data_IF_243929951410
#
_entry.id   IF_243929951410
#
_cell.length_a   1.000
_cell.length_b   1.000
_cell.length_c   1.000
_cell.angle_alpha   90.00
_cell.angle_beta   90.00
_cell.angle_gamma   90.00
#
_symmetry.space_group_name_H-M   'P 1'
#
loop_
_entity.id
_entity.type
_entity.pdbx_description
1 polymer ?
#
# COMPACT_ATOMS: atom_id res chain seq x y z
N UNK A 1 8.77 11.79 -19.81
CA UNK A 1 8.10 13.04 -19.77
C UNK A 1 8.38 13.48 -21.35
N UNK A 2 6.90 14.02 -21.67
CA UNK A 2 6.88 14.68 -23.03
C UNK A 2 7.26 15.88 -23.35
N UNK A 3 8.42 16.80 -23.10
CA UNK A 3 9.16 17.50 -23.30
C UNK A 3 8.72 18.55 -24.30
N UNK A 4 8.25 17.71 -25.53
CA UNK A 4 6.97 18.68 -27.00
C UNK A 4 5.83 18.74 -26.52
N UNK A 5 5.07 18.26 -25.55
CA UNK A 5 3.92 18.94 -25.44
C UNK A 5 3.55 19.24 -24.12
N UNK A 6 4.17 20.15 -23.52
CA UNK A 6 3.73 21.35 -22.80
C UNK A 6 3.54 22.82 -23.61
N UNK A 7 4.09 22.85 -24.79
CA UNK A 7 3.48 24.00 -25.42
C UNK A 7 2.35 23.53 -26.35
N UNK A 8 2.26 22.21 -26.92
CA UNK A 8 0.93 22.03 -27.27
C UNK A 8 -0.55 22.11 -26.22
N UNK A 9 -0.19 21.69 -25.13
CA UNK A 9 -1.12 21.20 -24.25
C UNK A 9 -1.71 22.89 -23.85
N UNK A 10 -0.83 23.98 -23.74
CA UNK A 10 -1.37 25.26 -23.21
C UNK A 10 -1.99 26.10 -24.60
N UNK A 11 -2.31 25.66 -25.21
CA UNK A 11 -2.72 26.71 -26.25
C UNK A 11 -4.02 25.70 -27.03
N UNK A 12 -3.80 24.57 -26.84
CA UNK A 12 -5.21 23.51 -27.39
C UNK A 12 -5.93 23.13 -26.72
N UNK A 13 -7.18 23.59 -27.05
CA UNK A 13 -8.63 23.11 -26.22
C UNK A 13 -8.90 21.79 -26.52
N UNK A 14 -8.64 20.08 -25.89
CA UNK A 14 -9.08 19.05 -26.62
C UNK A 14 -10.55 19.10 -26.28
N UNK A 15 -11.25 18.81 -27.32
CA UNK A 15 -13.03 17.74 -26.93
C UNK A 15 -12.68 17.18 -26.02
N UNK A 16 -12.95 16.67 -24.81
CA UNK A 16 -13.21 16.17 -23.61
C UNK A 16 -14.67 15.08 -23.70
N UNK A 17 -15.02 13.49 -24.18
CA UNK A 17 -16.09 13.06 -24.15
C UNK A 17 -16.68 13.22 -22.56
N UNK A 18 -17.82 13.46 -22.45
CA UNK A 18 -18.14 13.86 -21.26
C UNK A 18 -18.67 11.96 -20.35
N UNK A 19 -19.36 10.99 -21.26
CA UNK A 19 -19.56 9.95 -21.17
C UNK A 19 -20.79 9.74 -19.95
N UNK A 20 -21.97 10.83 -20.01
CA UNK A 20 -22.73 10.71 -18.80
C UNK A 20 -23.56 9.24 -18.40
N UNK A 21 -24.01 9.04 -17.00
CA UNK A 21 -25.25 8.54 -16.69
C UNK A 21 -26.42 9.01 -17.01
N UNK A 22 -26.20 10.46 -17.04
CA UNK A 22 -27.24 11.12 -16.98
C UNK A 22 -27.76 11.40 -18.68
N UNK A 23 -29.15 11.62 -18.72
CA UNK A 23 -29.23 11.80 -20.36
C UNK A 23 -29.94 13.43 -20.10
N UNK A 24 -29.42 13.72 -21.32
CA UNK A 24 -29.61 15.63 -21.65
C UNK A 24 -28.69 16.08 -21.21
N UNK A 25 -27.32 15.56 -20.83
CA UNK A 25 -26.11 16.12 -21.14
C UNK A 25 -25.35 16.50 -22.48
N UNK A 26 -24.44 17.34 -22.54
CA UNK A 26 -23.93 17.76 -24.06
C UNK A 26 -22.77 15.84 -23.57
N UNK A 27 -22.76 16.01 -24.63
CA UNK A 27 -21.59 14.38 -25.51
C UNK A 27 -20.39 15.21 -24.81
N UNK A 28 -19.71 15.96 -24.92
CA UNK A 28 -18.40 16.38 -25.22
C UNK A 28 -18.89 17.93 -24.34
N UNK A 29 -17.32 18.08 -23.74
CA UNK A 29 -16.88 19.70 -23.36
C UNK A 29 -15.63 19.92 -24.17
N UNK A 30 -16.29 21.28 -25.17
CA UNK A 30 -15.68 21.50 -26.60
C UNK A 30 -14.78 22.54 -26.08
N UNK A 31 -15.34 23.69 -24.55
CA UNK A 31 -14.84 25.10 -23.79
C UNK A 31 -13.80 24.66 -23.02
N UNK A 32 -13.54 25.42 -22.03
CA UNK A 32 -12.38 25.68 -21.05
C UNK A 32 -13.66 25.63 -19.76
N UNK A 33 -14.41 25.85 -19.98
CA UNK A 33 -16.07 25.75 -18.81
C UNK A 33 -16.85 25.83 -19.75
N UNK A 34 -17.90 25.07 -18.89
CA UNK A 34 -19.58 24.93 -19.73
C UNK A 34 -20.39 25.20 -18.38
N UNK A 35 -21.64 25.63 -19.02
CA UNK A 35 -22.88 25.90 -17.81
C UNK A 35 -24.09 25.01 -18.15
N UNK A 36 -24.56 24.34 -17.47
CA UNK A 36 -25.95 23.53 -17.49
C UNK A 36 -26.74 24.35 -17.04
N UNK A 37 -27.40 25.51 -17.91
CA UNK A 37 -28.36 26.04 -17.37
C UNK A 37 -29.81 24.97 -16.94
N UNK A 38 -30.31 24.63 -17.47
CA UNK A 38 -31.45 23.17 -16.82
C UNK A 38 -30.99 22.01 -15.43
N UNK A 39 -29.52 22.05 -15.16
CA UNK A 39 -29.06 20.84 -14.07
C UNK A 39 -30.67 20.74 -13.10
N UNK A 40 -31.21 21.39 -12.47
CA UNK A 40 -31.95 21.15 -11.36
C UNK A 40 -33.21 20.36 -12.28
N UNK A 41 -33.69 20.50 -13.32
CA UNK A 41 -34.43 19.43 -13.76
C UNK A 41 -33.95 18.03 -14.42
N UNK A 42 -32.47 18.30 -14.73
CA UNK A 42 -32.14 17.73 -15.00
C UNK A 42 -32.04 16.41 -14.13
N UNK A 43 -31.44 16.84 -13.07
CA UNK A 43 -31.60 16.25 -11.68
C UNK A 43 -32.59 15.49 -11.30
N UNK A 44 -33.59 16.17 -11.42
CA UNK A 44 -35.38 15.36 -11.19
C UNK A 44 -35.96 14.38 -12.29
N UNK A 45 -35.18 14.29 -13.54
CA UNK A 45 -35.46 13.69 -14.56
C UNK A 45 -34.32 12.82 -14.87
N UNK A 46 -33.22 12.50 -14.17
CA UNK A 46 -32.41 11.28 -14.22
C UNK A 46 -32.12 10.51 -12.59
N UNK A 47 -32.20 9.23 -12.58
CA UNK A 47 -31.55 8.55 -11.07
C UNK A 47 -29.91 9.02 -10.93
N UNK A 48 -29.86 8.85 -10.12
CA UNK A 48 -28.24 8.50 -9.30
C UNK A 48 -27.94 9.36 -9.10
N UNK A 49 -26.50 9.35 -8.71
CA UNK A 49 -25.75 10.42 -8.87
C UNK A 49 -25.19 10.46 -9.73
N UNK A 50 -24.48 12.14 -10.48
CA UNK A 50 -24.17 12.57 -11.85
C UNK A 50 -22.76 11.87 -11.91
N UNK A 51 -22.30 11.23 -12.71
CA UNK A 51 -21.50 10.58 -13.06
C UNK A 51 -20.45 10.87 -14.62
N UNK A 52 -19.52 11.17 -14.69
CA UNK A 52 -18.88 10.95 -15.84
C UNK A 52 -18.15 9.67 -16.47
N UNK A 53 -17.49 9.85 -17.14
CA UNK A 53 -16.42 8.56 -17.95
C UNK A 53 -17.04 7.97 -17.53
N UNK A 54 -18.46 7.21 -17.52
CA UNK A 54 -19.05 6.16 -17.56
C UNK A 54 -18.21 4.89 -18.16
N UNK A 55 -18.38 3.57 -17.52
CA UNK A 55 -17.33 2.35 -18.32
C UNK A 55 -15.90 2.42 -18.49
N UNK A 56 -15.60 3.89 -17.84
CA UNK A 56 -13.66 4.35 -17.46
C UNK A 56 -12.87 4.36 -19.25
N UNK A 57 -13.82 5.07 -19.93
CA UNK A 57 -13.64 4.38 -21.98
C UNK A 57 -12.77 5.72 -21.89
N UNK A 58 -12.79 7.12 -21.05
CA UNK A 58 -12.02 8.33 -21.45
C UNK A 58 -10.68 8.52 -20.47
N UNK A 59 -9.62 9.25 -20.87
CA UNK A 59 -8.82 9.66 -20.46
C UNK A 59 -8.59 10.78 -19.56
N UNK A 60 -9.29 11.30 -18.34
CA UNK A 60 -9.27 11.90 -17.54
C UNK A 60 -9.87 11.52 -15.78
N UNK A 61 -9.65 13.01 -15.06
CA UNK A 61 -9.71 12.08 -14.03
C UNK A 61 -11.30 13.24 -13.53
N UNK A 62 -12.22 13.05 -12.91
CA UNK A 62 -13.36 13.63 -12.23
C UNK A 62 -12.83 14.40 -10.81
N UNK A 63 -13.01 15.70 -10.84
CA UNK A 63 -13.06 16.19 -9.24
C UNK A 63 -14.80 17.04 -9.07
N UNK A 64 -15.66 15.79 -8.82
CA UNK A 64 -16.83 16.17 -7.69
C UNK A 64 -16.57 17.03 -6.52
N UNK A 65 -17.64 18.09 -6.23
CA UNK A 65 -17.40 18.88 -5.49
C UNK A 65 -18.90 19.55 -5.56
N UNK A 66 -18.65 19.64 -3.55
CA UNK A 66 -20.02 20.05 -2.90
C UNK A 66 -21.37 19.03 -2.88
N UNK A 67 -22.84 19.66 -3.64
CA UNK A 67 -23.59 18.08 -3.62
C UNK A 67 -23.62 17.22 -4.36
N UNK A 68 -22.68 17.47 -5.73
CA UNK A 68 -22.09 16.29 -6.53
C UNK A 68 -21.58 15.20 -5.65
N UNK A 69 -20.25 15.79 -5.14
CA UNK A 69 -19.51 15.04 -4.05
C UNK A 69 -20.57 14.08 -2.99
N UNK A 70 -21.03 14.57 -2.23
CA UNK A 70 -21.98 13.80 -1.17
C UNK A 70 -23.05 12.79 -1.82
N UNK A 71 -23.74 13.20 -3.06
CA UNK A 71 -24.71 12.31 -3.82
C UNK A 71 -23.98 11.00 -4.00
N UNK A 72 -22.64 11.15 -4.87
CA UNK A 72 -21.55 10.41 -4.96
C UNK A 72 -21.36 9.05 -4.07
N UNK A 73 -21.09 10.16 -3.28
CA UNK A 73 -20.45 9.39 -1.72
C UNK A 73 -21.95 8.22 -1.33
N UNK A 74 -22.72 9.14 -1.20
CA UNK A 74 -23.87 8.28 -0.36
C UNK A 74 -24.11 7.08 -1.26
N UNK A 75 -24.09 7.10 -2.86
CA UNK A 75 -23.62 5.67 -4.04
C UNK A 75 -23.39 4.72 -3.64
N UNK A 76 -21.86 5.47 -2.90
CA UNK A 76 -20.61 4.39 -3.28
C UNK A 76 -20.94 3.28 -3.83
N UNK A 77 -20.92 2.61 -2.05
CA UNK A 77 -21.83 1.35 -1.79
C UNK A 77 -22.84 0.59 -3.09
N UNK A 78 -23.62 1.35 -3.87
CA UNK A 78 -24.55 0.65 -4.23
C UNK A 78 -24.10 0.90 -6.08
N UNK A 79 -22.85 1.65 -6.70
CA UNK A 79 -22.55 1.49 -7.42
C UNK A 79 -21.89 -0.21 -7.98
N UNK A 80 -21.86 -0.07 -9.58
CA UNK A 80 -21.21 -1.05 -9.75
C UNK A 80 -19.75 -1.02 -9.75
N UNK A 81 -19.20 -2.41 -9.64
CA UNK A 81 -17.58 -2.71 -9.25
C UNK A 81 -16.84 -1.45 -10.23
N UNK A 82 -16.64 -1.43 -11.92
CA UNK A 82 -16.51 -0.28 -12.35
C UNK A 82 -16.56 1.16 -11.60
N UNK A 83 -17.74 1.47 -11.39
CA UNK A 83 -17.86 2.51 -11.17
C UNK A 83 -17.63 2.83 -9.87
N UNK A 84 -17.35 2.18 -8.64
CA UNK A 84 -17.46 1.91 -7.27
C UNK A 84 -15.69 2.22 -7.75
N UNK A 85 -14.85 1.36 -8.18
CA UNK A 85 -13.16 1.73 -8.65
C UNK A 85 -12.95 2.42 -8.95
N UNK A 86 -13.47 3.23 -10.17
CA UNK A 86 -13.59 4.16 -10.54
C UNK A 86 -13.25 5.66 -9.60
N UNK A 87 -14.59 5.60 -8.73
CA UNK A 87 -14.82 6.92 -8.34
C UNK A 87 -13.28 6.96 -6.58
N UNK A 88 -13.20 5.41 -5.97
CA UNK A 88 -12.07 5.37 -5.22
C UNK A 88 -10.65 5.87 -5.85
N UNK A 89 -10.42 5.30 -6.88
CA UNK A 89 -9.46 5.87 -7.44
C UNK A 89 -9.51 7.09 -8.10
N UNK A 90 -9.94 7.76 -8.75
CA UNK A 90 -10.07 9.33 -8.75
C UNK A 90 -9.68 10.14 -7.99
N UNK A 91 -10.73 9.74 -6.55
CA UNK A 91 -10.53 10.68 -5.56
C UNK A 91 -9.01 10.13 -4.76
N UNK A 92 -8.62 9.00 -5.17
CA UNK A 92 -7.28 8.69 -4.22
C UNK A 92 -6.22 9.55 -5.33
N UNK A 93 -6.16 9.74 -6.32
CA UNK A 93 -5.36 9.84 -7.15
C UNK A 93 -5.23 11.95 -7.08
N UNK A 94 -6.87 12.62 -7.21
CA UNK A 94 -6.63 13.83 -6.57
C UNK A 94 -6.02 14.01 -5.14
N UNK A 95 -5.88 12.91 -4.08
CA UNK A 95 -5.39 13.20 -3.01
C UNK A 95 -3.87 13.14 -2.73
N UNK A 96 -2.98 12.26 -3.70
CA UNK A 96 -2.22 12.23 -4.13
C UNK A 96 -1.29 13.00 -4.36
N UNK A 97 -1.97 14.09 -4.98
CA UNK A 97 -1.84 15.25 -6.09
C UNK A 97 -1.76 16.24 -5.35
N UNK A 98 -2.34 16.59 -3.78
CA UNK A 98 -3.00 17.20 -2.81
C UNK A 98 -3.80 18.32 -3.73
N UNK A 99 -4.91 17.80 -4.17
CA UNK A 99 -5.57 18.68 -4.97
C UNK A 99 -7.04 18.57 -3.70
N UNK A 100 -7.22 17.90 -3.38
CA UNK A 100 -8.37 17.09 -2.28
C UNK A 100 -7.75 16.98 -0.84
N UNK A 101 -8.27 16.81 0.22
CA UNK A 101 -7.68 16.66 1.40
C UNK A 101 -7.70 14.98 1.37
N UNK A 102 -6.49 14.54 2.04
CA UNK A 102 -6.53 12.92 2.34
C UNK A 102 -7.54 12.52 3.32
N UNK A 103 -8.05 13.58 4.33
CA UNK A 103 -8.84 13.34 5.37
C UNK A 103 -10.34 13.19 4.64
N UNK A 104 -10.90 13.37 3.11
CA UNK A 104 -11.96 12.87 2.38
C UNK A 104 -11.82 11.20 2.07
N UNK A 105 -10.61 11.00 2.01
CA UNK A 105 -10.73 9.31 1.39
C UNK A 105 -11.57 8.47 2.83
N UNK A 106 -10.90 8.56 3.98
CA UNK A 106 -11.31 8.34 5.66
C UNK A 106 -12.86 7.88 5.17
N UNK A 107 -13.74 9.39 5.01
CA UNK A 107 -14.92 9.31 4.83
C UNK A 107 -15.78 8.27 3.79
N UNK A 108 -14.98 8.78 2.78
CA UNK A 108 -15.15 7.61 1.43
C UNK A 108 -15.28 6.20 1.68
N UNK A 109 -14.14 5.73 2.10
CA UNK A 109 -13.85 3.78 2.16
C UNK A 109 -14.80 3.51 3.45
N UNK A 110 -14.98 4.42 4.25
CA UNK A 110 -15.87 4.36 5.40
C UNK A 110 -17.42 4.02 5.32
N UNK A 111 -18.31 4.19 3.64
CA UNK A 111 -19.14 4.25 3.19
C UNK A 111 -18.90 2.89 2.31
N UNK A 112 -18.11 2.02 2.14
CA UNK A 112 -18.26 0.85 2.11
C UNK A 112 -18.42 -0.43 2.73
N UNK A 113 -19.41 -0.89 2.75
CA UNK A 113 -19.86 -1.93 3.81
C UNK A 113 -20.25 -3.26 3.59
N UNK A 114 -19.57 -3.58 2.24
CA UNK A 114 -19.40 -4.89 1.58
C UNK A 114 -18.23 -4.48 0.29
N UNK A 115 -17.21 -5.56 0.41
CA UNK A 115 -16.75 -5.87 -0.61
C UNK A 115 -17.27 -6.33 -1.55
N UNK A 116 -17.20 -5.87 -2.82
CA UNK A 116 -18.11 -6.42 -3.71
C UNK A 116 -17.19 -7.42 -5.17
N UNK A 117 -15.62 -6.48 -4.78
CA UNK A 117 -15.44 -7.81 -6.25
C UNK A 117 -13.85 -7.60 -5.36
N UNK A 118 -12.69 -7.80 -6.04
CA UNK A 118 -11.49 -8.12 -5.47
C UNK A 118 -10.64 -6.81 -6.09
N UNK A 119 -10.79 -6.14 -7.50
CA UNK A 119 -10.52 -4.97 -7.81
C UNK A 119 -10.71 -3.87 -6.40
N UNK A 120 -12.26 -3.57 -5.85
CA UNK A 120 -12.59 -2.86 -5.55
C UNK A 120 -12.11 -2.51 -4.00
N UNK A 121 -11.45 -3.79 -2.96
CA UNK A 121 -10.90 -4.48 -1.87
C UNK A 121 -9.74 -3.99 -2.40
N UNK A 122 -8.34 -4.15 -3.52
CA UNK A 122 -7.58 -3.55 -3.53
C UNK A 122 -7.38 -1.98 -3.97
N UNK A 123 -8.48 -1.16 -4.08
CA UNK A 123 -8.40 0.28 -4.70
C UNK A 123 -8.71 0.54 -3.01
N UNK A 124 -9.96 -0.05 -1.72
CA UNK A 124 -9.78 -0.01 -0.88
C UNK A 124 -8.53 -0.07 0.10
N UNK A 125 -7.75 -0.60 -0.24
CA UNK A 125 -6.62 -1.00 0.45
C UNK A 125 -5.41 -0.27 -0.05
N UNK A 126 -5.42 0.43 -1.13
CA UNK A 126 -4.59 1.49 -1.68
C UNK A 126 -4.70 2.27 -1.09
N UNK A 127 -5.99 3.08 -0.54
CA UNK A 127 -6.13 3.76 0.45
C UNK A 127 -5.75 4.00 1.51
N UNK A 128 -6.67 2.71 1.92
CA UNK A 128 -6.37 2.33 3.59
C UNK A 128 -3.80 2.42 3.87
N UNK A 129 -3.55 1.70 3.11
CA UNK A 129 -1.99 2.19 2.89
C UNK A 129 -1.59 3.24 2.93
N UNK A 130 -1.95 4.16 2.10
CA UNK A 130 -1.85 5.96 2.14
C UNK A 130 -1.96 6.19 3.31
N UNK A 131 -3.20 6.14 4.09
CA UNK A 131 -3.78 6.55 5.48
C UNK A 131 -2.96 6.30 6.22
N UNK A 132 -2.38 4.92 6.61
CA UNK A 132 -0.92 4.49 7.69
C UNK A 132 -0.05 5.47 7.32
N UNK A 133 0.22 5.84 6.61
CA UNK A 133 1.40 7.03 6.23
C UNK A 133 1.48 8.08 7.43
N UNK A 134 0.18 8.59 7.38
CA UNK A 134 0.26 9.66 8.86
C UNK A 134 0.14 9.17 10.17
N UNK A 135 -0.41 8.10 10.39
CA UNK A 135 -0.47 7.44 11.65
C UNK A 135 0.98 6.95 12.08
N UNK A 136 1.13 7.66 13.47
CA UNK A 136 2.35 7.11 14.51
C UNK A 136 1.88 5.84 15.04
N UNK A 137 2.97 4.64 14.75
CA UNK A 137 3.16 3.31 15.96
C UNK A 137 2.74 3.80 17.33
N UNK A 138 1.65 2.75 17.97
CA UNK A 138 1.29 3.33 19.36
C UNK A 138 0.90 4.64 19.89
N UNK A 139 0.20 5.37 18.62
CA UNK A 139 -0.77 6.24 18.90
C UNK A 139 -1.88 5.98 19.76
N UNK A 140 -2.95 6.77 19.87
CA UNK A 140 -4.53 6.96 19.93
C UNK A 140 -4.92 6.85 18.14
N UNK A 141 -4.41 7.63 17.48
CA UNK A 141 -4.65 7.55 15.82
C UNK A 141 -4.64 6.17 15.60
N UNK A 142 -2.91 5.75 15.81
CA UNK A 142 -3.44 4.04 15.36
C UNK A 142 -4.39 3.26 15.68
N UNK A 143 -4.75 3.40 17.03
CA UNK A 143 -6.40 2.71 17.49
C UNK A 143 -7.17 3.05 16.38
N UNK A 144 -7.49 4.30 16.40
CA UNK A 144 -8.73 4.65 15.82
C UNK A 144 -8.50 3.78 13.89
N UNK A 145 -7.50 4.08 13.46
CA UNK A 145 -6.96 3.62 12.37
C UNK A 145 -7.34 1.88 12.08
N UNK A 146 -6.86 1.56 13.53
CA UNK A 146 -7.38 -0.05 13.72
C UNK A 146 -8.90 -0.24 13.62
N UNK A 147 -9.27 0.35 14.21
CA UNK A 147 -10.69 0.37 14.48
C UNK A 147 -11.40 0.45 13.09
N UNK A 148 -11.33 1.80 12.21
CA UNK A 148 -11.55 1.73 10.85
C UNK A 148 -11.42 0.50 9.82
N UNK A 149 -10.12 0.29 9.72
CA UNK A 149 -9.68 -1.11 9.25
C UNK A 149 -10.60 -2.02 9.58
N UNK A 150 -10.73 -2.26 10.63
CA UNK A 150 -11.08 -3.73 11.04
C UNK A 150 -12.99 -3.48 10.55
N UNK A 151 -13.41 -2.10 10.71
CA UNK A 151 -14.82 -2.21 10.29
C UNK A 151 -14.76 -2.34 8.80
N UNK A 152 -13.91 -1.94 7.81
CA UNK A 152 -13.90 -2.47 6.61
C UNK A 152 -14.04 -3.43 6.30
N UNK A 153 -13.25 -4.46 6.59
CA UNK A 153 -12.74 -5.77 6.25
C UNK A 153 -13.48 -6.94 7.04
N UNK A 154 -13.99 -6.63 8.25
CA UNK A 154 -15.02 -7.50 9.01
C UNK A 154 -15.48 -8.95 8.55
N UNK A 155 -16.48 -8.19 7.96
CA UNK A 155 -17.61 -8.99 7.06
C UNK A 155 -16.89 -9.94 5.87
N UNK A 156 -16.66 -9.05 5.38
CA UNK A 156 -15.21 -10.18 3.92
C UNK A 156 -14.84 -11.52 4.77
N UNK A 157 -14.05 -10.88 5.93
CA UNK A 157 -13.75 -12.47 6.90
C UNK A 157 -14.42 -12.97 7.71
N UNK A 158 -15.59 -12.43 7.69
CA UNK A 158 -16.75 -13.51 8.26
C UNK A 158 -17.40 -14.34 7.81
N UNK A 159 -17.59 -13.73 6.47
CA UNK A 159 -17.98 -14.29 4.69
C UNK A 159 -16.81 -15.75 4.25
N UNK A 160 -15.25 -15.13 4.53
CA UNK A 160 -14.55 -16.14 3.95
C UNK A 160 -13.51 -17.17 4.80
N UNK A 161 -13.25 -16.06 6.10
CA UNK A 161 -12.65 -16.59 7.25
C UNK A 161 -11.26 -16.96 7.11
N UNK A 162 -10.38 -18.24 7.66
CA UNK A 162 -9.05 -18.38 7.24
C UNK A 162 -8.69 -19.37 6.22
N UNK A 163 -9.81 -20.30 5.59
CA UNK A 163 -9.57 -21.55 4.69
C UNK A 163 -10.23 -21.13 3.52
N UNK A 164 -9.51 -21.63 2.76
CA UNK A 164 -9.91 -22.17 1.12
C UNK A 164 -11.51 -22.94 1.24
N UNK A 165 -12.71 -22.57 1.09
CA UNK A 165 -13.76 -23.14 0.72
C UNK A 165 -13.93 -24.27 -1.11
N UNK A 166 -14.64 -25.38 -0.23
CA UNK A 166 -14.35 -26.27 -1.74
C UNK A 166 -14.98 -25.59 -3.04
N UNK A 167 -15.85 -24.77 -2.34
CA UNK A 167 -16.64 -23.74 -3.58
C UNK A 167 -16.61 -22.12 -3.90
N UNK A 168 -15.28 -21.98 -3.37
CA UNK A 168 -14.82 -20.50 -3.47
C UNK A 168 -14.24 -19.96 -4.51
N UNK A 169 -14.64 -19.28 -5.28
CA UNK A 169 -13.97 -18.62 -6.06
C UNK A 169 -12.60 -18.47 -6.32
N UNK A 170 -11.83 -17.67 -7.50
CA UNK A 170 -10.06 -17.39 -7.32
C UNK A 170 -10.28 -15.90 -6.95
N UNK A 171 -11.71 -15.64 -7.21
CA UNK A 171 -11.48 -13.81 -6.73
C UNK A 171 -11.88 -13.89 -5.06
N UNK A 172 -13.03 -14.95 -4.42
CA UNK A 172 -13.14 -14.84 -3.11
C UNK A 172 -11.83 -15.07 -2.66
N UNK A 173 -11.40 -15.82 -2.89
CA UNK A 173 -9.51 -16.06 -2.66
C UNK A 173 -8.96 -14.80 -2.46
N UNK A 174 -8.62 -13.85 -3.19
CA UNK A 174 -8.24 -13.00 -3.29
C UNK A 174 -9.07 -11.62 -2.40
N UNK A 175 -10.13 -11.73 -2.47
CA UNK A 175 -10.73 -10.95 -0.79
C UNK A 175 -10.20 -11.24 0.27
N UNK A 176 -10.78 -12.66 0.02
CA UNK A 176 -10.07 -13.64 2.07
C UNK A 176 -8.49 -12.66 2.40
N UNK A 177 -8.18 -13.27 0.75
CA UNK A 177 -6.46 -12.72 1.50
C UNK A 177 -5.90 -11.17 2.09
N UNK A 178 -6.88 -10.04 1.48
CA UNK A 178 -6.52 -8.58 1.70
C UNK A 178 -7.27 -8.77 2.77
N UNK A 179 -8.45 -8.94 3.10
CA UNK A 179 -9.60 -9.32 4.50
C UNK A 179 -7.96 -9.43 5.57
N UNK A 180 -8.38 -11.00 5.20
CA UNK A 180 -6.97 -11.33 6.32
C UNK A 180 -5.58 -10.56 6.55
N UNK A 181 -5.11 -10.10 5.49
CA UNK A 181 -3.95 -9.41 5.98
C UNK A 181 -3.86 -7.85 6.05
N UNK A 182 -5.03 -7.12 5.82
CA UNK A 182 -5.39 -5.62 6.79
C UNK A 182 -5.98 -6.08 8.35
N UNK A 183 -6.72 -7.15 8.39
CA UNK A 183 -7.22 -7.18 9.90
C UNK A 183 -6.24 -7.63 10.71
N UNK A 184 -4.99 -8.34 10.31
CA UNK A 184 -4.10 -8.89 10.76
C UNK A 184 -2.84 -7.51 11.20
N UNK A 185 -2.78 -6.55 10.22
CA UNK A 185 -1.91 -5.41 10.21
C UNK A 185 -2.58 -4.10 11.45
N UNK A 186 -4.06 -4.60 11.37
CA UNK A 186 -4.98 -3.77 12.33
C UNK A 186 -5.21 -4.40 13.28
N UNK A 187 -4.14 -5.09 13.86
CA UNK A 187 -3.66 -6.11 15.73
C UNK A 187 -5.32 -6.45 15.73
N UNK A 188 -6.33 -7.20 15.07
CA UNK A 188 -7.31 -7.82 15.23
C UNK A 188 -7.01 -9.10 16.29
N UNK A 189 -7.18 -9.09 17.07
CA UNK A 189 -7.27 -10.19 17.90
C UNK A 189 -7.11 -11.42 17.75
N UNK A 190 -8.80 -11.40 16.76
CA UNK A 190 -9.21 -13.13 16.38
C UNK A 190 -8.70 -13.37 15.25
N UNK A 191 -7.99 -12.54 14.54
CA UNK A 191 -7.16 -13.02 13.50
C UNK A 191 -5.75 -13.14 14.15
N UNK A 192 -5.02 -12.94 15.06
CA UNK A 192 -4.16 -12.79 15.64
C UNK A 192 -3.79 -14.65 16.47
N UNK A 193 -5.14 -14.62 17.01
CA UNK A 193 -5.12 -15.70 17.82
C UNK A 193 -5.91 -17.19 16.80
N UNK A 194 -6.23 -16.63 15.57
CA UNK A 194 -6.88 -18.00 14.58
C UNK A 194 -5.59 -18.35 13.70
N UNK A 195 -4.38 -17.40 13.81
CA UNK A 195 -3.64 -17.56 12.83
C UNK A 195 -2.34 -18.33 13.77
N UNK A 196 -2.40 -18.35 15.38
CA UNK A 196 -1.66 -19.30 16.14
C UNK A 196 -2.29 -20.45 16.13
N UNK A 197 -3.49 -20.47 16.55
CA UNK A 197 -3.84 -21.90 16.31
C UNK A 197 -3.90 -22.52 14.82
N UNK A 198 -3.34 -22.03 13.95
CA UNK A 198 -3.07 -22.34 12.68
C UNK A 198 -1.76 -23.43 12.57
N UNK A 199 -0.79 -22.29 12.87
CA UNK A 199 0.85 -22.89 13.32
C UNK A 199 0.61 -23.36 14.09
N UNK A 200 0.04 -23.56 15.40
CA UNK A 200 -0.15 -24.99 16.29
C UNK A 200 0.08 -26.12 15.66
N UNK A 201 -1.35 -26.43 14.65
CA UNK A 201 -1.40 -27.79 14.18
C UNK A 201 -0.07 -27.86 12.93
N UNK A 202 0.72 -27.47 12.78
CA UNK A 202 1.94 -27.34 11.92
C UNK A 202 3.14 -27.29 12.27
N UNK A 203 3.70 -27.22 13.84
CA UNK A 203 4.82 -27.04 14.66
C UNK A 203 5.99 -28.06 13.93
N UNK A 204 5.31 -29.22 13.82
CA UNK A 204 6.48 -30.55 13.26
C UNK A 204 6.81 -30.29 11.61
N UNK A 205 6.54 -29.73 10.72
CA UNK A 205 6.69 -29.09 9.38
C UNK A 205 5.81 -27.97 9.25
N UNK A 206 6.61 -26.58 9.61
CA UNK A 206 5.75 -25.67 8.98
C UNK A 206 6.06 -25.03 7.17
N UNK A 207 6.92 -26.11 6.76
CA UNK A 207 6.62 -25.81 5.13
C UNK A 207 5.29 -26.76 4.98
N UNK A 208 4.52 -27.68 5.65
CA UNK A 208 3.17 -27.99 5.13
C UNK A 208 2.06 -27.00 5.65
N UNK A 209 2.11 -26.09 5.93
CA UNK A 209 1.24 -24.79 5.87
C UNK A 209 0.78 -24.11 4.78
N UNK A 210 -0.55 -23.99 4.72
CA UNK A 210 -1.08 -23.97 3.56
C UNK A 210 -0.67 -23.09 2.52
N UNK A 211 -0.26 -22.36 1.69
CA UNK A 211 0.51 -21.64 0.60
C UNK A 211 -0.54 -20.49 0.75
N UNK A 212 -1.34 -20.34 0.97
CA UNK A 212 -2.35 -19.18 0.81
C UNK A 212 -2.24 -18.41 1.68
N UNK A 213 -2.26 -19.02 3.04
CA UNK A 213 -2.38 -18.22 4.65
C UNK A 213 -0.39 -18.16 5.23
N UNK A 214 0.21 -19.47 4.61
CA UNK A 214 1.55 -19.30 4.89
C UNK A 214 2.47 -18.02 5.71
N UNK A 215 2.56 -17.03 5.10
CA UNK A 215 2.83 -16.02 5.17
C UNK A 215 2.59 -15.45 6.33
N UNK A 216 1.27 -15.22 6.43
CA UNK A 216 0.67 -14.55 7.65
C UNK A 216 0.67 -15.51 9.00
N UNK A 217 0.42 -16.69 8.83
CA UNK A 217 0.70 -17.37 10.00
C UNK A 217 2.31 -17.42 10.31
N UNK A 218 3.48 -17.34 9.56
CA UNK A 218 4.68 -17.42 9.72
C UNK A 218 4.80 -16.46 10.45
N UNK A 219 4.48 -14.93 9.61
CA UNK A 219 4.92 -13.32 10.55
C UNK A 219 4.22 -13.77 11.92
N UNK A 220 3.06 -13.89 12.19
CA UNK A 220 1.82 -13.17 13.18
C UNK A 220 2.82 -14.32 14.20
N UNK A 221 3.49 -15.24 14.08
CA UNK A 221 4.03 -16.24 15.16
C UNK A 221 5.30 -15.39 15.36
N UNK A 222 6.38 -15.17 14.34
CA UNK A 222 7.33 -14.23 14.56
C UNK A 222 6.85 -12.86 15.45
N UNK A 223 5.99 -11.99 14.99
CA UNK A 223 5.51 -11.08 15.88
C UNK A 223 5.26 -10.61 17.30
N UNK A 224 4.54 -11.66 17.28
CA UNK A 224 3.72 -11.79 18.53
C UNK A 224 3.82 -12.71 19.44
N UNK A 225 4.55 -13.99 18.96
CA UNK A 225 4.84 -15.16 19.93
C UNK A 225 6.87 -15.92 19.58
N UNK A 226 7.52 -14.59 19.08
CA UNK A 226 8.69 -14.77 19.06
C UNK A 226 9.62 -15.30 20.05
N UNK A 227 10.45 -16.67 19.77
CA UNK A 227 11.18 -17.32 21.17
C UNK A 227 12.61 -17.89 20.02
N UNK A 228 13.57 -18.06 21.02
CA UNK A 228 14.78 -18.66 20.47
C UNK A 228 15.11 -19.89 19.26
N UNK A 229 14.18 -20.27 19.66
CA UNK A 229 13.72 -22.09 19.26
C UNK A 229 12.60 -21.40 17.75
N UNK A 230 11.81 -20.70 17.79
CA UNK A 230 11.24 -20.39 16.59
C UNK A 230 12.41 -19.70 15.46
N UNK A 231 12.50 -18.96 15.94
CA UNK A 231 14.18 -18.06 15.63
C UNK A 231 15.21 -19.19 14.76
N UNK A 232 15.57 -20.44 15.54
CA UNK A 232 16.70 -21.35 14.57
C UNK A 232 15.75 -22.10 13.58
N UNK A 233 14.21 -22.92 14.09
CA UNK A 233 13.24 -23.55 13.31
C UNK A 233 13.39 -22.33 11.71
N UNK A 234 13.18 -21.42 11.83
CA UNK A 234 13.26 -20.16 10.64
C UNK A 234 14.56 -20.17 9.90
N UNK A 235 15.50 -19.79 10.25
CA UNK A 235 16.34 -20.00 10.14
C UNK A 235 17.29 -21.71 9.60
N UNK A 236 16.61 -22.43 10.27
CA UNK A 236 17.34 -23.68 9.87
C UNK A 236 16.33 -23.90 8.46
N UNK A 237 15.10 -23.92 8.36
CA UNK A 237 14.05 -24.17 7.19
C UNK A 237 14.58 -23.27 6.04
N UNK A 238 14.71 -21.99 6.21
CA UNK A 238 15.09 -21.22 5.23
C UNK A 238 16.56 -21.64 4.64
N UNK A 239 17.40 -22.06 5.31
CA UNK A 239 18.73 -22.83 4.70
C UNK A 239 18.16 -23.61 3.87
N UNK A 240 17.41 -24.71 4.22
CA UNK A 240 17.72 -26.39 3.86
C UNK A 240 16.32 -26.32 2.91
N UNK A 241 15.64 -24.89 2.55
CA UNK A 241 14.33 -25.35 1.84
C UNK A 241 14.95 -24.39 0.23
N UNK A 242 14.28 -25.74 -0.87
CA UNK A 242 14.61 -24.92 -2.24
C UNK A 242 13.05 -24.25 -3.15
N UNK A 243 12.08 -24.39 -1.76
CA UNK A 243 11.00 -23.54 -2.09
C UNK A 243 11.46 -21.77 -2.12
N UNK A 244 11.10 -20.77 -3.54
CA UNK A 244 11.58 -19.54 -3.38
C UNK A 244 10.38 -19.20 -2.67
N UNK A 245 9.13 -19.64 -2.64
CA UNK A 245 7.54 -18.74 -1.76
C UNK A 245 8.18 -18.97 -0.64
N UNK A 246 8.57 -20.20 -0.36
CA UNK A 246 8.87 -20.69 1.48
C UNK A 246 9.93 -19.59 1.70
N UNK A 247 10.75 -20.09 1.14
CA UNK A 247 12.11 -18.75 1.35
C UNK A 247 11.56 -17.59 1.56
N UNK A 248 10.98 -16.82 0.89
CA UNK A 248 10.47 -15.40 0.66
C UNK A 248 9.37 -15.21 1.96
N UNK A 249 8.24 -16.42 2.43
CA UNK A 249 7.55 -16.33 3.33
C UNK A 249 8.34 -15.96 4.85
N UNK A 250 9.29 -16.99 4.97
CA UNK A 250 10.23 -16.89 5.95
C UNK A 250 10.96 -15.31 6.08
N UNK A 251 11.71 -14.80 4.98
CA UNK A 251 12.29 -13.49 4.95
C UNK A 251 11.11 -12.86 5.57
N UNK A 252 9.84 -12.86 4.98
CA UNK A 252 9.05 -11.62 5.59
C UNK A 252 8.86 -12.08 7.25
N UNK A 253 8.38 -13.41 7.58
CA UNK A 253 8.31 -13.39 9.18
C UNK A 253 9.43 -13.18 9.73
N UNK A 254 10.47 -13.20 9.69
CA UNK A 254 11.81 -13.43 10.72
C UNK A 254 11.98 -11.63 10.25
N UNK A 255 11.97 -10.68 9.49
CA UNK A 255 11.53 -9.41 9.46
C UNK A 255 10.53 -8.56 10.26
N UNK A 256 9.77 -9.50 10.68
CA UNK A 256 8.56 -9.07 11.66
C UNK A 256 9.92 -9.02 13.50
N UNK A 257 10.83 -9.24 13.84
CA UNK A 257 11.69 -9.42 14.57
C UNK A 257 11.30 -8.10 15.38
N UNK A 258 10.92 -8.28 16.81
CA UNK A 258 11.34 -7.01 17.69
C UNK A 258 12.85 -7.05 18.52
N UNK A 259 13.17 -8.05 18.60
CA UNK A 259 14.23 -8.82 19.01
C UNK A 259 15.49 -8.41 18.75
N UNK A 260 16.41 -7.50 19.49
CA UNK A 260 17.88 -7.03 18.84
C UNK A 260 18.67 -8.41 18.38
N UNK A 261 18.47 -9.50 18.97
CA UNK A 261 19.41 -10.50 19.12
C UNK A 261 19.26 -11.44 17.74
N UNK A 262 17.85 -11.18 17.55
CA UNK A 262 17.79 -11.73 16.08
C UNK A 262 17.92 -11.04 15.03
N UNK A 263 17.92 -9.67 15.03
CA UNK A 263 18.12 -8.93 13.79
C UNK A 263 19.53 -8.67 13.74
N UNK A 264 20.54 -8.82 14.86
CA UNK A 264 21.69 -9.23 14.40
C UNK A 264 22.25 -10.19 13.81
N UNK A 265 21.89 -11.25 14.08
CA UNK A 265 21.71 -12.46 13.61
C UNK A 265 21.45 -12.41 11.87
N UNK A 266 20.39 -11.49 11.78
CA UNK A 266 20.07 -11.59 10.59
C UNK A 266 20.96 -10.75 9.81
N UNK A 267 21.38 -9.36 10.33
CA UNK A 267 22.84 -8.80 10.01
C UNK A 267 23.87 -9.51 9.39
N UNK A 268 24.22 -10.22 10.72
CA UNK A 268 25.15 -10.94 10.15
C UNK A 268 25.30 -11.98 9.15
N UNK A 269 23.99 -12.86 8.75
CA UNK A 269 23.45 -13.53 7.75
C UNK A 269 23.80 -12.92 5.95
N UNK A 270 22.98 -11.41 6.61
CA UNK A 270 23.29 -11.14 5.07
C UNK A 270 24.27 -11.12 4.30
N UNK A 271 25.36 -10.94 4.89
CA UNK A 271 27.02 -11.13 4.34
C UNK A 271 27.58 -12.74 4.02
N UNK A 272 26.73 -13.03 4.42
CA UNK A 272 26.82 -14.51 4.36
C UNK A 272 26.53 -15.67 3.44
N UNK A 273 26.57 -15.85 2.53
CA UNK A 273 26.35 -16.66 1.17
C UNK A 273 25.65 -17.93 1.19
N UNK A 274 26.76 -18.29 1.88
CA UNK A 274 26.26 -19.63 1.93
C UNK A 274 24.42 -19.86 3.36
N UNK A 275 24.24 -18.51 3.75
CA UNK A 275 23.02 -18.24 4.54
C UNK A 275 22.15 -17.66 3.81
N UNK A 276 22.37 -16.71 3.10
CA UNK A 276 20.88 -15.50 2.34
C UNK A 276 22.35 -14.96 0.80
N UNK A 277 21.51 -15.77 -0.26
CA UNK A 277 22.40 -15.44 -1.70
C UNK A 277 21.84 -14.25 -1.57
N UNK A 278 23.23 -13.22 -2.39
CA UNK A 278 23.34 -12.07 -3.03
C UNK A 278 21.91 -11.58 -3.79
N UNK A 279 20.83 -12.55 -4.57
CA UNK A 279 19.93 -11.82 -5.53
C UNK A 279 18.97 -11.92 -4.40
N UNK A 280 19.12 -12.84 -3.12
CA UNK A 280 18.13 -12.42 -2.06
C UNK A 280 18.22 -11.14 -1.05
N UNK A 281 19.67 -10.22 -1.30
CA UNK A 281 19.72 -9.43 -0.24
C UNK A 281 18.54 -8.13 -0.69
N UNK A 282 18.13 -8.01 -1.75
CA UNK A 282 17.30 -6.56 -2.15
C UNK A 282 16.01 -6.63 -1.21
N UNK A 283 15.57 -8.00 -1.29
CA UNK A 283 14.20 -8.84 -0.92
C UNK A 283 14.87 -8.40 0.90
N UNK A 284 16.02 -8.58 1.04
CA UNK A 284 15.44 -8.72 2.91
C UNK A 284 15.76 -7.44 2.83
N UNK A 285 16.49 -6.51 2.65
CA UNK A 285 16.77 -5.18 2.47
C UNK A 285 15.51 -4.35 2.57
N UNK A 286 14.24 -4.61 1.82
CA UNK A 286 12.85 -4.21 1.76
C UNK A 286 12.00 -4.38 3.30
N UNK A 287 12.40 -5.73 3.42
CA UNK A 287 11.21 -5.94 4.69
C UNK A 287 11.76 -5.42 5.68
N UNK A 288 13.08 -5.80 5.73
CA UNK A 288 13.42 -4.83 6.99
C UNK A 288 13.38 -3.68 7.24
N UNK A 289 13.59 -2.75 6.04
CA UNK A 289 13.07 -0.74 5.90
C UNK A 289 11.63 -0.96 5.93
N UNK A 290 11.04 -1.70 6.27
CA UNK A 290 8.93 -1.50 6.08
C UNK A 290 9.21 -1.74 7.61
N UNK A 291 10.10 -2.42 8.44
CA UNK A 291 9.50 -2.64 9.84
C UNK A 291 10.06 -1.35 10.70
N UNK A 292 9.15 -0.72 11.46
CA UNK A 292 9.58 0.62 12.49
C UNK A 292 11.05 -0.11 13.11
N UNK A 293 10.95 -1.29 13.97
CA UNK A 293 11.95 -1.93 14.69
C UNK A 293 13.49 -2.11 13.98
N UNK A 294 13.38 -2.65 12.67
CA UNK A 294 14.34 -2.50 12.32
C UNK A 294 15.09 -1.70 11.47
N UNK A 295 14.30 -0.73 10.73
CA UNK A 295 14.07 0.28 9.79
C UNK A 295 15.79 1.23 10.17
N UNK A 296 15.72 1.68 11.22
CA UNK A 296 16.79 2.35 11.69
C UNK A 296 18.75 1.62 11.24
N UNK A 297 18.75 0.16 11.58
CA UNK A 297 18.97 -0.56 11.91
C UNK A 297 19.73 -0.86 10.72
N UNK A 298 18.92 -1.66 9.78
CA UNK A 298 19.47 -1.81 8.50
C UNK A 298 19.87 -0.70 7.26
N UNK A 299 19.07 0.95 7.69
CA UNK A 299 19.55 2.08 6.80
C UNK A 299 21.22 2.01 7.51
N UNK A 300 21.24 2.03 8.50
CA UNK A 300 22.61 2.08 9.08
C UNK A 300 23.82 1.01 8.55
N UNK A 301 23.08 -0.23 8.82
CA UNK A 301 23.47 -1.06 7.95
C UNK A 301 24.03 -0.98 6.76
N UNK A 302 23.35 -0.68 5.75
CA UNK A 302 23.11 -0.03 4.51
C UNK A 302 24.37 0.51 4.43
N UNK A 303 24.42 1.73 4.63
CA UNK A 303 25.55 3.30 4.78
C UNK A 303 26.73 2.75 5.04
N UNK A 304 26.95 2.03 5.64
CA UNK A 304 28.37 1.02 6.66
C UNK A 304 28.78 0.19 5.52
N UNK A 305 27.84 -0.27 4.88
CA UNK A 305 28.59 -1.92 4.01
C UNK A 305 28.47 -1.69 2.33
N UNK A 306 27.96 0.02 1.68
CA UNK A 306 27.72 -0.01 0.62
C UNK A 306 28.80 -0.75 0.22
N UNK A 307 30.29 -0.32 0.25
CA UNK A 307 30.98 -1.05 -0.93
C UNK A 307 31.12 -2.21 -0.92
N UNK A 308 30.98 -3.36 -0.14
CA UNK A 308 30.67 -3.84 -0.24
C UNK A 308 29.08 -4.70 -0.75
N UNK A 309 28.12 -4.02 -0.81
CA UNK A 309 27.09 -4.02 -1.19
C UNK A 309 27.36 -4.25 -3.10
N UNK A 310 27.91 -2.83 -2.99
CA UNK A 310 28.03 -2.85 -4.30
C UNK A 310 29.21 -4.13 -5.00
N UNK A 311 30.30 -4.20 -4.50
CA UNK A 311 31.09 -5.24 -5.27
C UNK A 311 30.54 -6.60 -4.93
N UNK A 312 29.12 -6.97 -3.97
CA UNK A 312 28.32 -8.08 -3.94
C UNK A 312 27.36 -8.04 -5.16
N UNK A 313 26.54 -7.08 -6.09
CA UNK A 313 25.81 -6.85 -6.81
C UNK A 313 26.11 -5.88 -7.90
N UNK A 314 27.57 -5.63 -7.81
CA UNK A 314 27.65 -4.53 -8.60
C UNK A 314 27.70 -5.30 -10.01
N UNK A 315 26.89 -4.53 -11.29
CA UNK A 315 26.53 -5.20 -12.90
C UNK A 315 25.20 -5.97 -12.53
N UNK A 316 24.75 -6.19 -11.32
CA UNK A 316 23.03 -6.89 -10.75
C UNK A 316 22.34 -5.55 -11.27
N UNK A 317 20.95 -5.75 -11.79
CA UNK A 317 19.86 -4.92 -12.12
C UNK A 317 19.38 -4.33 -10.30
N UNK A 318 19.47 -5.75 -9.36
CA UNK A 318 18.91 -5.40 -7.83
C UNK A 318 20.43 -4.35 -6.92
N UNK A 319 20.93 -3.99 -7.72
CA UNK A 319 21.82 -2.93 -6.56
C UNK A 319 21.02 -1.20 -6.67
N UNK A 320 20.34 -0.82 -7.63
CA UNK A 320 19.64 0.34 -7.57
C UNK A 320 18.67 0.05 -7.02
N UNK A 321 17.96 -1.19 -6.31
CA UNK A 321 17.02 -1.11 -5.26
C UNK A 321 17.41 -0.33 -3.69
N UNK A 322 18.84 -0.86 -3.62
CA UNK A 322 19.31 0.10 -2.31
C UNK A 322 19.07 1.61 -1.99
N UNK A 323 18.73 2.05 -3.45
CA UNK A 323 18.43 3.22 -3.68
C UNK A 323 17.08 3.18 -3.57
N UNK A 324 16.05 3.12 -4.28
CA UNK A 324 14.92 2.57 -4.18
C UNK A 324 14.35 2.83 -3.24
N UNK A 325 14.22 1.98 -2.85
CA UNK A 325 13.47 1.36 -1.04
C UNK A 325 14.15 2.08 -0.22
N UNK A 326 15.17 2.91 0.46
CA UNK A 326 14.99 3.59 1.50
C UNK A 326 13.99 4.77 0.73
N UNK A 327 13.91 4.89 -0.22
CA UNK A 327 13.00 6.24 -1.08
C UNK A 327 11.33 5.82 -0.91
N UNK A 328 11.15 4.98 -0.93
CA UNK A 328 9.56 4.39 -0.81
C UNK A 328 9.39 4.09 0.66
N UNK A 329 10.28 4.05 1.30
CA UNK A 329 9.69 3.40 2.91
C UNK A 329 10.20 4.92 3.95
N UNK A 330 10.67 6.03 3.18
CA UNK A 330 11.10 7.12 4.40
C UNK A 330 9.97 8.14 4.53
N UNK A 331 9.50 8.61 5.31
CA UNK A 331 8.45 9.40 5.21
C UNK A 331 8.82 10.66 6.22
N UNK A 332 9.91 11.14 7.16
CA UNK A 332 10.23 11.98 7.93
C UNK A 332 11.43 12.89 7.28
N UNK A 333 11.52 14.40 7.76
CA UNK A 333 12.34 15.10 7.07
C UNK A 333 13.58 14.62 7.41
N UNK A 334 13.96 13.73 8.52
CA UNK A 334 15.29 13.49 9.26
C UNK A 334 15.73 12.48 8.55
N UNK A 335 14.88 11.28 7.82
CA UNK A 335 15.25 10.43 6.69
C UNK A 335 15.55 10.86 5.64
N UNK A 336 14.84 12.48 5.07
CA UNK A 336 15.37 12.90 3.72
C UNK A 336 16.88 13.43 4.20
N UNK A 337 16.90 14.21 5.07
CA UNK A 337 18.29 14.62 4.76
C UNK A 337 19.39 13.51 5.48
N UNK A 338 18.89 12.74 5.94
CA UNK A 338 19.94 11.57 6.09
C UNK A 338 20.45 10.23 4.34
N UNK A 339 19.34 10.64 4.02
CA UNK A 339 19.27 10.52 2.30
C UNK A 339 20.01 11.24 1.70
N UNK A 340 19.88 12.03 1.37
CA UNK A 340 20.60 12.96 0.64
C UNK A 340 21.86 13.33 1.14
N UNK A 341 21.99 13.30 2.42
CA UNK A 341 23.63 13.36 2.77
C UNK A 341 24.42 11.84 2.56
N UNK A 342 23.79 11.23 2.29
CA UNK A 342 24.77 10.02 1.82
C UNK A 342 24.59 9.28 0.05
N UNK A 343 23.13 10.41 0.05
CA UNK A 343 23.30 9.67 -2.00
C UNK A 343 23.80 10.87 -2.91
N UNK A 344 23.66 11.76 -2.07
CA UNK A 344 24.09 13.23 -3.07
C UNK A 344 25.69 13.27 -3.47
N UNK A 345 26.19 12.88 -2.75
CA UNK A 345 27.96 12.52 -3.32
C UNK A 345 28.19 11.88 -3.98
N UNK A 346 26.62 10.54 -4.46
CA UNK A 346 27.20 9.22 -5.63
C UNK A 346 26.55 9.99 -6.74
N UNK A 347 25.73 11.20 -7.05
CA UNK A 347 25.28 11.47 -8.09
C UNK A 347 25.99 11.51 -9.82
N UNK A 348 27.16 11.24 -9.42
CA UNK A 348 28.12 10.84 -10.19
C UNK A 348 27.65 9.49 -11.39
N UNK A 349 27.69 8.74 -10.40
CA UNK A 349 27.65 7.09 -10.81
C UNK A 349 26.35 6.76 -11.73
N UNK A 350 26.50 6.90 -13.23
CA UNK A 350 25.41 6.94 -14.09
C UNK A 350 24.55 5.73 -13.53
N UNK A 351 25.14 4.81 -12.82
CA UNK A 351 24.21 3.52 -12.56
C UNK A 351 23.09 3.99 -11.67
N UNK A 352 22.94 4.99 -10.68
CA UNK A 352 22.11 5.04 -9.71
C UNK A 352 21.81 6.38 -9.63
N UNK A 353 22.28 7.73 -10.62
CA UNK A 353 22.27 9.08 -10.28
C UNK A 353 20.33 9.55 -10.53
N UNK A 354 19.96 8.80 -11.71
CA UNK A 354 18.41 8.79 -12.00
C UNK A 354 17.83 8.83 -10.91
N UNK A 355 17.83 7.22 -10.22
CA UNK A 355 17.31 6.87 -8.84
C UNK A 355 17.28 7.35 -7.74
N UNK A 356 18.51 8.27 -7.20
CA UNK A 356 18.74 9.22 -6.43
C UNK A 356 17.99 10.48 -6.86
N UNK A 357 18.09 11.11 -7.94
CA UNK A 357 17.13 12.22 -8.16
C UNK A 357 16.04 11.85 -7.99
N UNK A 358 14.75 10.87 -8.35
CA UNK A 358 13.60 10.84 -8.10
C UNK A 358 13.00 9.90 -6.84
N UNK A 359 14.04 9.17 -6.04
CA UNK A 359 14.03 9.12 -4.57
C UNK A 359 14.25 10.50 -3.64
N UNK A 360 15.00 11.42 -3.94
CA UNK A 360 15.14 12.87 -3.24
C UNK A 360 13.64 13.47 -3.55
N UNK A 361 13.15 13.59 -4.59
CA UNK A 361 12.07 14.44 -5.25
C UNK A 361 10.90 13.34 -4.33
N UNK A 362 10.72 12.34 -4.35
CA UNK A 362 9.27 11.26 -4.07
C UNK A 362 9.45 11.52 -2.11
N UNK A 363 10.67 11.17 -1.41
CA UNK A 363 10.61 11.57 -0.36
C UNK A 363 10.15 12.86 0.14
N UNK A 364 10.69 14.33 -0.31
CA UNK A 364 10.02 15.79 -0.22
C UNK A 364 8.88 15.53 -0.57
N UNK A 365 8.24 15.18 -1.64
CA UNK A 365 6.72 15.04 -2.04
C UNK A 365 5.84 14.50 -0.93
N UNK A 366 6.49 13.19 -0.73
CA UNK A 366 5.82 12.93 0.75
C UNK A 366 5.64 13.09 2.17
N UNK A 367 6.72 13.88 2.24
CA UNK A 367 7.05 14.67 3.99
C UNK A 367 6.50 15.66 3.64
N UNK A 368 6.22 16.57 2.61
CA UNK A 368 5.68 17.41 2.01
C UNK A 368 4.16 17.84 2.23
N UNK A 369 3.77 16.33 2.00
CA UNK A 369 2.04 16.18 1.92
C UNK A 369 1.86 15.57 3.41
N UNK A 370 2.78 14.65 4.02
CA UNK A 370 2.14 14.71 5.49
C UNK A 370 2.33 15.70 6.49
N UNK A 371 3.13 16.23 6.02
CA UNK A 371 3.13 17.62 7.13
C UNK A 371 2.29 18.51 6.62
N UNK A 372 1.49 18.36 5.76
CA UNK A 372 0.26 19.51 5.17
C UNK A 372 -0.68 18.07 5.78
N UNK A 373 -0.91 17.67 5.71
CA UNK A 373 -2.36 16.67 5.75
C UNK A 373 -2.40 15.55 7.19
N UNK A 374 -1.81 15.88 7.81
CA UNK A 374 -1.66 14.92 9.05
C UNK A 374 -2.47 15.11 9.89
N UNK A 375 -2.65 16.69 10.27
CA UNK A 375 -3.67 16.75 11.51
C UNK A 375 -5.38 16.77 10.47
N UNK A 376 -5.71 17.27 9.90
CA UNK A 376 -6.62 16.69 9.12
C UNK A 376 -7.14 15.09 9.22
N UNK A 377 -5.87 14.46 8.70
CA UNK A 377 -6.68 12.96 8.63
C UNK A 377 -6.65 12.73 9.78
N UNK A 378 -5.74 12.67 10.97
CA UNK A 378 -6.24 12.30 12.08
C UNK A 378 -7.40 12.76 13.10
N UNK A 379 -7.70 13.77 12.91
CA UNK A 379 -8.95 14.42 13.15
C UNK A 379 -10.24 13.01 12.41
N UNK A 380 -10.00 13.41 11.24
CA UNK A 380 -11.46 12.37 10.78
C UNK A 380 -11.30 10.78 10.98
N UNK A 381 -9.33 10.15 11.68
CA UNK A 381 -9.92 9.49 12.33
C UNK A 381 -9.97 9.44 13.74
N UNK A 382 -10.17 10.51 14.00
CA UNK A 382 -10.51 10.17 15.68
C UNK A 382 -11.67 9.70 15.50
N UNK A 383 -12.99 10.10 14.65
CA UNK A 383 -14.56 9.64 14.40
C UNK A 383 -14.71 7.96 14.27
N UNK A 384 -13.67 7.17 14.46
CA UNK A 384 -13.53 5.66 14.59
C UNK A 384 -12.76 4.91 15.61
#
# INVERSE_FOLDING_TARGET
GLVGSEMCIRDSLWPIPLNSNWKGLPETLTEAEMVIPNFSQLAAENEGALRFNTENTAHYITDYQGPLLAALVTELAHLDNTSALQAIQERRLLADSGLISYAELVDLIAQLDDSKSYMVAEAVQQVVSGLKRFVDEGSLAEKSFNRLVTTIYQEDFNQHGFEKKADESDEDEMVRQVALGRLWLAENPAIIDGLRAIFETYTDNIASIPAAVRRLVLANQMKHFETDSLVDTYFDTYVATTDNNLRNDLTVALGQTSQSATLKRILVSLKDKDIIKPQDLSFWYNVLLGQSFTQETIWEWARENWEWIKAALGGDMSFDKFVIYPAANFKTQERLNEYKAFFEPKLDDMAISRNIAMGINEIEARVALITKEKAAVLEALSHY
#
